data_IF_076401327178
#
_entry.id   IF_076401327178
#
_cell.length_a   1.000
_cell.length_b   1.000
_cell.length_c   1.000
_cell.angle_alpha   90.00
_cell.angle_beta   90.00
_cell.angle_gamma   90.00
#
_symmetry.space_group_name_H-M   'P 1'
#
loop_
_entity.id
_entity.type
_entity.pdbx_description
1 polymer ?
#
# COMPACT_ATOMS: atom_id res chain seq x y z
N UNK A 1 -7.83 7.86 22.00
CA UNK A 1 -7.24 9.09 22.68
C UNK A 1 -5.70 9.73 22.08
N UNK A 2 -5.41 10.27 21.63
CA UNK A 2 -3.80 10.79 21.24
C UNK A 2 -3.57 11.64 22.09
N UNK A 3 -2.68 11.82 22.68
CA UNK A 3 -2.29 13.39 23.25
C UNK A 3 -0.74 14.09 22.02
N UNK A 4 -0.87 16.04 22.84
CA UNK A 4 0.46 16.05 22.05
C UNK A 4 1.57 15.48 22.06
N UNK A 5 1.84 15.06 22.71
CA UNK A 5 3.17 14.13 23.10
C UNK A 5 3.44 12.73 22.26
N UNK A 6 2.06 12.34 22.27
CA UNK A 6 2.17 10.94 21.02
C UNK A 6 2.74 11.50 19.94
N UNK A 7 1.92 12.81 19.06
CA UNK A 7 2.30 13.12 18.19
C UNK A 7 3.49 13.86 17.99
N UNK A 8 3.97 14.57 18.57
CA UNK A 8 5.81 15.05 18.74
C UNK A 8 6.30 14.13 18.74
N UNK A 9 6.47 13.26 19.37
CA UNK A 9 7.24 12.36 19.53
C UNK A 9 7.21 11.22 17.97
N UNK A 10 6.01 10.83 17.57
CA UNK A 10 6.25 10.15 16.06
C UNK A 10 6.51 11.50 15.29
N UNK A 11 5.92 12.96 15.10
CA UNK A 11 7.13 13.45 14.14
C UNK A 11 8.16 13.53 14.38
N UNK A 12 8.78 13.82 15.41
CA UNK A 12 10.39 13.43 15.34
C UNK A 12 10.88 12.20 15.53
N UNK A 13 10.18 11.37 15.20
CA UNK A 13 11.01 9.88 14.63
C UNK A 13 11.04 9.67 12.96
N UNK A 14 9.98 10.64 12.96
CA UNK A 14 9.61 10.60 11.19
C UNK A 14 10.43 11.79 10.77
N UNK A 15 11.40 12.50 11.08
CA UNK A 15 12.60 13.39 11.21
C UNK A 15 13.97 12.67 10.60
N UNK A 16 13.85 11.46 11.29
CA UNK A 16 15.16 10.94 10.83
C UNK A 16 15.14 9.91 9.87
N UNK A 17 13.83 9.90 9.14
CA UNK A 17 13.66 9.16 7.67
C UNK A 17 14.32 9.73 6.47
N UNK A 18 14.56 11.57 6.45
CA UNK A 18 15.20 12.14 5.39
C UNK A 18 15.73 13.50 6.10
N UNK A 19 16.85 14.15 5.71
CA UNK A 19 17.24 15.64 6.01
C UNK A 19 16.45 16.73 5.29
N UNK A 20 15.44 17.09 6.37
CA UNK A 20 15.11 18.51 6.15
C UNK A 20 15.43 19.57 6.23
N UNK A 21 15.55 20.75 5.09
CA UNK A 21 16.44 21.88 5.21
C UNK A 21 14.85 22.93 5.75
N UNK A 22 15.31 24.20 6.21
CA UNK A 22 14.13 25.29 6.05
C UNK A 22 13.66 25.45 4.95
N UNK A 23 12.67 26.19 4.67
CA UNK A 23 11.99 25.91 3.06
C UNK A 23 11.85 25.08 2.11
N UNK A 24 12.62 23.57 2.87
CA UNK A 24 11.91 22.23 2.33
C UNK A 24 10.58 22.11 1.78
N UNK A 25 9.99 22.14 0.40
CA UNK A 25 8.37 22.15 0.13
C UNK A 25 7.73 20.76 0.10
N UNK A 26 6.89 20.65 0.87
CA UNK A 26 5.72 19.81 0.95
C UNK A 26 4.48 19.99 -0.28
N UNK A 27 4.41 19.13 -0.58
CA UNK A 27 2.73 18.91 -1.23
C UNK A 27 1.99 17.83 -0.36
N UNK A 28 0.92 18.14 0.43
CA UNK A 28 0.36 17.80 1.13
C UNK A 28 -1.27 17.29 0.46
N UNK A 29 -1.42 15.93 -0.19
CA UNK A 29 -2.39 15.49 -0.89
C UNK A 29 -3.42 14.54 -0.02
N UNK A 30 -3.07 13.98 0.81
CA UNK A 30 -4.44 13.40 1.99
C UNK A 30 -4.80 14.48 2.42
N UNK A 31 -6.21 14.08 3.15
CA UNK A 31 -6.77 14.82 4.21
C UNK A 31 -5.96 14.63 5.59
N UNK A 32 -6.26 16.14 5.99
CA UNK A 32 -5.71 16.27 7.12
C UNK A 32 -5.90 15.69 8.70
N UNK A 33 -7.04 14.84 8.59
CA UNK A 33 -8.28 14.34 9.34
C UNK A 33 -7.41 12.83 9.60
N UNK A 34 -6.24 12.76 8.95
CA UNK A 34 -5.78 10.89 8.46
C UNK A 34 -4.25 11.47 9.89
N UNK A 35 -4.12 10.82 10.36
CA UNK A 35 -2.65 10.57 11.36
C UNK A 35 -1.57 10.78 10.27
N UNK A 36 -1.53 10.39 9.56
CA UNK A 36 -0.99 10.32 8.63
C UNK A 36 -0.31 11.84 7.80
N UNK A 37 -1.13 12.26 7.58
CA UNK A 37 -1.11 13.10 6.72
C UNK A 37 -0.77 14.17 7.63
N UNK A 38 -1.91 14.50 9.07
CA UNK A 38 -1.79 15.79 10.48
C UNK A 38 -0.05 15.04 10.67
N UNK A 39 0.52 14.37 10.94
CA UNK A 39 1.81 13.96 11.73
C UNK A 39 3.27 14.11 10.48
N UNK A 40 3.09 13.43 9.67
CA UNK A 40 3.92 13.93 8.65
C UNK A 40 3.92 14.73 7.70
N UNK A 41 2.46 15.17 7.29
CA UNK A 41 2.45 15.98 6.28
C UNK A 41 2.23 17.78 6.64
N UNK A 42 2.10 17.65 8.14
CA UNK A 42 1.77 19.13 8.76
C UNK A 42 2.70 18.87 9.81
N UNK A 43 2.57 17.96 11.17
CA UNK A 43 3.44 18.62 12.58
C UNK A 43 5.07 18.35 11.79
N UNK A 44 5.62 17.39 11.13
CA UNK A 44 6.76 16.88 10.59
C UNK A 44 7.47 18.89 10.09
N UNK A 45 6.74 18.92 8.94
CA UNK A 45 7.67 20.18 8.07
C UNK A 45 7.47 21.51 8.96
N UNK A 46 6.38 21.55 10.07
CA UNK A 46 6.30 22.88 11.09
C UNK A 46 7.84 22.54 12.29
N UNK A 47 7.38 21.57 12.42
CA UNK A 47 9.09 21.35 13.29
C UNK A 47 10.11 22.16 12.74
N UNK A 48 10.45 21.29 11.55
CA UNK A 48 11.30 21.54 10.55
C UNK A 48 11.49 22.57 9.71
N UNK A 49 10.89 23.78 9.58
CA UNK A 49 10.69 25.11 9.45
C UNK A 49 10.43 25.11 7.66
N UNK A 50 10.09 23.50 7.05
CA UNK A 50 9.62 23.54 5.73
C UNK A 50 7.94 23.92 5.42
N UNK A 51 8.25 24.45 4.12
CA UNK A 51 6.99 25.11 3.58
C UNK A 51 5.73 23.86 2.98
N UNK A 52 4.52 24.28 3.42
CA UNK A 52 3.78 22.82 2.67
C UNK A 52 2.38 23.70 2.11
N UNK A 53 2.37 23.28 0.63
CA UNK A 53 1.23 23.52 -0.13
C UNK A 53 0.11 22.49 0.05
N UNK A 54 -0.89 22.62 0.05
CA UNK A 54 -1.97 22.16 0.33
C UNK A 54 -2.89 21.89 -0.68
N UNK A 55 -3.62 20.66 -1.45
CA UNK A 55 -4.16 20.53 -2.43
C UNK A 55 -5.33 21.24 -2.53
N UNK A 56 -5.97 21.08 -1.63
CA UNK A 56 -7.95 21.89 -1.07
C UNK A 56 -8.69 21.14 -1.67
N UNK A 57 -8.40 20.01 -2.60
CA UNK A 57 -9.74 19.65 -3.28
C UNK A 57 -9.35 18.34 -3.35
N UNK A 58 -10.23 17.45 -4.31
CA UNK A 58 -9.87 15.96 -4.38
C UNK A 58 -8.53 15.50 -5.19
N UNK A 59 -8.03 14.71 -4.90
CA UNK A 59 -6.47 14.84 -5.23
C UNK A 59 -6.90 13.73 -6.72
N UNK A 60 -6.80 14.36 -7.38
CA UNK A 60 -6.41 13.46 -9.50
C UNK A 60 -5.12 13.13 -9.89
N UNK A 61 -4.70 12.53 -10.33
CA UNK A 61 -3.24 12.45 -10.74
C UNK A 61 -3.13 14.11 -11.36
N UNK A 62 -4.16 14.31 -12.21
CA UNK A 62 -3.91 15.59 -13.52
C UNK A 62 -4.13 17.22 -12.33
N UNK A 63 -4.37 17.32 -11.21
CA UNK A 63 -4.18 18.17 -9.87
C UNK A 63 -3.26 18.11 -9.55
N UNK A 64 -2.68 16.67 -9.03
CA UNK A 64 -1.13 16.52 -8.18
C UNK A 64 -0.48 17.34 -8.89
N UNK A 65 -0.35 16.58 -10.62
CA UNK A 65 0.50 17.11 -11.71
C UNK A 65 0.49 18.77 -11.18
N UNK A 66 -0.16 19.12 -11.99
CA UNK A 66 -0.75 20.67 -11.56
C UNK A 66 0.38 21.59 -10.07
N UNK A 67 -0.01 21.36 -9.28
CA UNK A 67 0.42 22.01 -7.88
C UNK A 67 1.66 21.70 -8.17
N UNK A 68 2.37 20.54 -8.47
CA UNK A 68 4.18 19.88 -8.69
C UNK A 68 4.61 20.44 -9.15
N UNK A 69 4.01 20.82 -10.69
CA UNK A 69 4.59 21.31 -11.67
C UNK A 69 4.76 23.16 -11.12
N UNK A 70 4.15 23.12 -10.06
CA UNK A 70 3.93 24.63 -9.84
C UNK A 70 5.01 24.99 -8.73
N UNK A 71 4.75 24.27 -7.61
CA UNK A 71 4.93 24.13 -6.26
C UNK A 71 7.05 23.38 -6.48
N UNK A 72 7.03 22.92 -7.10
CA UNK A 72 8.21 21.89 -7.61
C UNK A 72 8.69 21.20 -6.16
N UNK A 73 7.80 20.38 -5.15
CA UNK A 73 8.22 19.98 -4.38
C UNK A 73 9.58 19.28 -3.96
N UNK A 74 10.06 18.94 -2.51
CA UNK A 74 10.97 18.13 -2.20
C UNK A 74 10.44 16.70 -1.75
N UNK A 75 9.48 17.30 -0.77
CA UNK A 75 8.36 15.81 -0.32
C UNK A 75 7.07 16.17 -1.16
N UNK A 76 6.40 14.85 -1.43
CA UNK A 76 5.24 14.45 -2.00
C UNK A 76 4.47 13.31 -0.59
N UNK A 77 3.67 13.21 -0.15
CA UNK A 77 2.79 12.24 1.15
C UNK A 77 1.79 11.70 -0.21
N UNK A 78 1.46 10.62 -0.68
CA UNK A 78 0.74 9.83 -1.07
C UNK A 78 0.48 8.54 -0.77
N UNK A 79 -1.06 8.14 -0.97
CA UNK A 79 -1.61 7.08 -0.57
C UNK A 79 -1.28 5.92 -2.02
N UNK A 80 -1.12 4.16 -1.99
CA UNK A 80 -0.81 3.28 -2.92
C UNK A 80 -1.69 3.79 -4.19
N UNK A 81 -3.73 3.79 -3.98
CA UNK A 81 -4.06 3.98 -4.69
C UNK A 81 -3.87 5.24 -5.77
N UNK A 82 -3.38 6.54 -5.67
CA UNK A 82 -3.16 7.67 -6.39
C UNK A 82 -1.88 7.08 -7.10
N UNK A 83 -0.67 6.61 -6.79
CA UNK A 83 0.22 6.09 -7.29
C UNK A 83 -0.11 5.25 -8.25
N UNK A 84 -0.51 4.06 -8.23
CA UNK A 84 -1.11 2.67 -9.00
C UNK A 84 -1.98 3.42 -10.25
N UNK A 85 -3.04 4.23 -9.58
CA UNK A 85 -3.74 5.31 -11.05
C UNK A 85 -2.40 5.95 -11.98
N UNK A 86 -1.39 6.73 -11.12
CA UNK A 86 -0.50 7.02 -12.37
C UNK A 86 0.71 6.63 -12.77
N UNK A 87 0.69 4.95 -12.44
CA UNK A 87 1.60 3.89 -12.89
C UNK A 87 0.62 3.65 -14.00
N UNK A 88 -0.47 3.13 -13.89
CA UNK A 88 -1.51 2.77 -14.80
C UNK A 88 -1.30 3.40 -16.10
N UNK A 89 -1.87 4.41 -15.90
CA UNK A 89 -1.88 5.69 -17.07
C UNK A 89 -1.05 6.38 -17.82
N UNK A 90 0.21 6.60 -16.73
CA UNK A 90 1.78 6.90 -17.29
C UNK A 90 2.90 6.13 -18.16
N UNK A 91 2.73 4.66 -17.34
CA UNK A 91 3.76 3.58 -17.49
C UNK A 91 3.16 2.60 -18.27
N UNK A 92 2.12 1.73 -17.32
CA UNK A 92 1.30 0.52 -18.04
C UNK A 92 0.92 0.99 -19.91
N UNK A 93 0.25 2.34 -19.59
CA UNK A 93 -0.40 2.64 -21.25
C UNK A 93 0.76 2.72 -22.36
N UNK A 94 1.76 2.77 -21.68
CA UNK A 94 3.20 3.12 -23.09
C UNK A 94 3.53 1.64 -23.54
N UNK A 95 3.62 0.65 -22.26
CA UNK A 95 3.87 -0.49 -22.66
C UNK A 95 2.96 -1.07 -23.00
N UNK A 96 1.64 -0.80 -23.21
CA UNK A 96 0.39 -1.55 -24.01
C UNK A 96 -0.21 -1.15 -25.18
N UNK A 97 0.78 -0.01 -25.58
CA UNK A 97 0.18 0.84 -26.71
C UNK A 97 1.43 0.66 -27.90
N UNK A 98 2.50 -0.09 -27.17
CA UNK A 98 3.47 -0.33 -28.31
C UNK A 98 3.56 -1.54 -27.72
N UNK A 99 3.32 -2.93 -28.85
CA UNK A 99 3.78 -4.38 -28.86
C UNK A 99 4.72 -4.61 -28.41
N UNK A 100 5.36 -4.23 -29.40
CA UNK A 100 6.97 -4.24 -29.74
C UNK A 100 7.64 -4.31 -28.31
N UNK A 101 7.55 -2.78 -27.53
CA UNK A 101 8.24 -2.48 -26.79
C UNK A 101 7.87 -3.59 -25.43
N UNK A 102 6.24 -3.88 -25.02
CA UNK A 102 5.76 -4.66 -24.26
C UNK A 102 6.65 -6.27 -24.47
N UNK A 103 7.13 -6.45 -25.64
CA UNK A 103 8.05 -7.76 -26.04
C UNK A 103 9.11 -7.93 -25.37
N UNK A 104 9.67 -6.46 -25.61
CA UNK A 104 11.76 -6.64 -25.25
C UNK A 104 11.63 -5.71 -23.52
N UNK A 105 10.67 -5.50 -22.85
CA UNK A 105 10.31 -5.75 -21.62
C UNK A 105 10.48 -6.78 -20.76
N UNK A 106 10.49 -7.43 -21.69
CA UNK A 106 10.27 -9.49 -21.02
C UNK A 106 11.65 -8.99 -20.15
N UNK A 107 13.07 -8.72 -21.34
CA UNK A 107 14.17 -8.84 -21.02
C UNK A 107 14.89 -7.94 -19.67
N UNK A 108 15.01 -7.80 -18.72
CA UNK A 108 15.51 -7.32 -17.58
C UNK A 108 15.87 -6.15 -18.07
N UNK A 109 17.04 -6.31 -18.56
CA UNK A 109 18.28 -5.21 -19.01
C UNK A 109 17.39 -3.83 -19.84
N UNK A 110 16.74 -4.18 -20.42
CA UNK A 110 15.90 -3.38 -21.54
C UNK A 110 14.51 -2.84 -20.84
N UNK A 111 13.70 -3.67 -19.80
CA UNK A 111 12.92 -3.00 -18.88
C UNK A 111 13.27 -2.26 -17.71
N UNK A 112 14.73 -2.54 -17.51
CA UNK A 112 15.33 -1.49 -16.80
C UNK A 112 15.41 -0.18 -17.20
N UNK A 113 16.05 -0.25 -18.28
CA UNK A 113 16.41 1.28 -19.26
C UNK A 113 14.73 1.64 -19.68
N UNK A 114 13.74 1.06 -19.95
CA UNK A 114 12.34 1.95 -19.84
C UNK A 114 12.04 2.43 -18.52
N UNK A 115 11.79 1.23 -17.29
CA UNK A 115 11.64 2.09 -16.19
C UNK A 115 12.31 3.08 -15.60
N UNK A 116 13.78 3.36 -16.22
CA UNK A 116 14.15 4.65 -16.29
C UNK A 116 13.99 5.93 -16.42
N UNK A 117 13.74 5.62 -17.56
CA UNK A 117 13.26 6.66 -18.41
C UNK A 117 11.52 6.89 -18.31
N UNK A 118 10.61 6.04 -17.47
CA UNK A 118 9.47 6.19 -17.09
C UNK A 118 9.88 6.86 -15.63
N UNK A 119 11.10 6.37 -14.81
CA UNK A 119 10.80 7.28 -13.65
C UNK A 119 11.05 8.74 -13.78
N UNK A 120 12.01 9.18 -14.52
CA UNK A 120 12.57 10.58 -14.87
C UNK A 120 11.33 11.05 -15.32
N UNK A 121 10.65 10.86 -16.12
CA UNK A 121 9.26 11.55 -16.69
C UNK A 121 8.25 11.64 -15.27
N UNK A 122 8.40 10.79 -14.64
CA UNK A 122 7.61 10.53 -13.26
C UNK A 122 8.34 11.33 -12.28
N UNK A 123 9.66 11.97 -12.18
CA UNK A 123 10.25 13.12 -11.01
C UNK A 123 9.91 14.46 -12.16
N UNK A 124 9.56 14.81 -13.97
CA UNK A 124 9.02 15.61 -14.43
C UNK A 124 7.60 15.71 -13.52
N UNK A 125 6.82 14.65 -13.31
CA UNK A 125 5.01 14.95 -12.81
C UNK A 125 5.42 15.64 -11.64
N UNK A 126 6.24 15.13 -10.80
CA UNK A 126 6.05 15.75 -9.43
C UNK A 126 7.38 17.26 -9.12
N UNK A 127 7.36 17.79 -9.82
CA UNK A 127 8.17 18.86 -10.31
C UNK A 127 9.46 18.70 -10.51
N UNK A 128 10.60 17.59 -11.16
CA UNK A 128 11.80 17.19 -11.24
C UNK A 128 12.63 18.21 -9.99
N UNK A 129 12.24 17.83 -8.47
CA UNK A 129 13.33 18.50 -7.60
C UNK A 129 12.87 17.31 -6.03
N UNK A 130 12.22 16.09 -6.64
CA UNK A 130 11.39 15.36 -5.53
C UNK A 130 12.32 14.86 -5.26
N UNK A 131 12.95 14.32 -3.37
CA UNK A 131 13.62 13.89 -2.70
C UNK A 131 13.09 13.00 -1.74
N UNK A 132 11.97 13.22 -1.75
CA UNK A 132 11.13 11.76 -0.91
C UNK A 132 9.92 11.76 -1.61
N UNK A 133 9.26 10.80 -2.03
CA UNK A 133 7.87 10.21 -2.16
C UNK A 133 7.23 9.01 -0.99
N UNK A 134 6.87 9.64 0.24
CA UNK A 134 6.57 8.87 1.32
C UNK A 134 4.83 7.94 0.66
N UNK A 135 4.62 7.18 1.18
CA UNK A 135 3.85 6.12 0.54
C UNK A 135 3.70 5.18 1.84
N UNK A 136 1.95 5.64 2.25
CA UNK A 136 1.56 4.72 3.18
C UNK A 136 0.24 4.77 3.18
N UNK A 137 -0.91 4.42 4.56
CA UNK A 137 -2.27 3.81 4.42
C UNK A 137 -2.72 2.74 4.16
N UNK A 138 -1.92 2.05 3.10
CA UNK A 138 -2.04 0.82 2.57
C UNK A 138 -1.20 0.50 1.82
N UNK A 139 -0.99 -1.15 1.83
CA UNK A 139 0.21 -1.70 1.21
C UNK A 139 0.18 -1.29 -0.29
N UNK A 140 1.31 -1.37 -0.56
CA UNK A 140 1.80 -1.22 -1.95
C UNK A 140 1.77 -2.08 -3.17
N UNK A 141 1.25 -2.20 -4.32
CA UNK A 141 1.24 -3.24 -5.34
C UNK A 141 3.08 -3.62 -5.30
N UNK A 142 3.91 -4.89 -5.11
CA UNK A 142 4.88 -5.43 -5.39
C UNK A 142 5.28 -4.32 -6.91
N UNK A 143 4.53 -4.90 -8.00
CA UNK A 143 4.81 -4.33 -9.51
C UNK A 143 5.39 -3.17 -9.33
N UNK A 144 4.71 -2.41 -8.61
CA UNK A 144 4.92 -1.16 -8.70
C UNK A 144 5.97 -0.56 -7.95
N UNK A 145 6.69 -1.26 -6.55
CA UNK A 145 7.36 -0.83 -5.63
C UNK A 145 8.69 -1.50 -6.75
N UNK A 146 8.29 -2.14 -7.21
CA UNK A 146 9.69 -2.94 -8.27
C UNK A 146 9.97 -2.19 -9.41
N UNK A 147 8.98 -1.15 -10.08
CA UNK A 147 9.27 0.09 -10.86
C UNK A 147 9.81 1.04 -10.18
N UNK A 148 9.67 1.50 -9.11
CA UNK A 148 10.21 2.73 -8.21
C UNK A 148 11.36 2.29 -7.89
N UNK A 149 11.49 1.33 -7.69
CA UNK A 149 13.32 0.78 -7.69
C UNK A 149 13.71 0.51 -8.52
N UNK A 150 13.31 -0.12 -9.45
CA UNK A 150 14.28 -0.11 -11.05
C UNK A 150 14.36 1.37 -11.45
N UNK A 151 13.07 2.37 -11.33
CA UNK A 151 13.43 3.46 -11.94
C UNK A 151 14.36 4.52 -10.96
N UNK A 152 14.89 3.88 -9.63
CA UNK A 152 15.60 4.65 -8.93
C UNK A 152 14.78 6.14 -8.37
N UNK A 153 13.34 5.78 -7.78
CA UNK A 153 12.91 6.85 -7.36
C UNK A 153 13.38 7.10 -6.09
N UNK A 154 13.42 8.08 -5.65
CA UNK A 154 13.57 8.28 -3.99
C UNK A 154 12.05 7.84 -3.13
N UNK A 155 11.45 6.77 -2.83
CA UNK A 155 10.74 6.42 -2.31
C UNK A 155 10.92 6.24 -1.02
N UNK A 156 9.65 6.10 -0.07
CA UNK A 156 9.77 5.39 1.45
C UNK A 156 8.29 4.84 1.92
N UNK A 157 8.15 3.55 2.23
CA UNK A 157 7.14 2.93 2.43
C UNK A 157 6.95 3.05 3.94
N UNK A 158 5.82 3.58 4.72
CA UNK A 158 5.42 3.35 5.69
C UNK A 158 4.47 3.01 6.28
N UNK A 159 4.66 2.28 7.42
CA UNK A 159 3.29 1.73 8.32
C UNK A 159 2.83 1.87 9.34
N UNK A 160 2.17 1.78 10.27
CA UNK A 160 1.24 2.45 11.05
C UNK A 160 0.43 2.26 11.24
N UNK A 161 -0.29 2.50 12.45
CA UNK A 161 -2.00 2.81 12.51
C UNK A 161 -2.15 3.68 14.02
N UNK A 162 -3.50 4.27 12.95
CA UNK A 162 -3.94 5.51 14.14
C UNK A 162 -3.68 6.10 15.53
N UNK A 163 -3.54 4.67 15.84
CA UNK A 163 -3.47 4.34 17.57
C UNK A 163 -1.64 4.50 17.62
N UNK A 164 -0.74 4.86 16.82
CA UNK A 164 0.58 5.03 16.96
C UNK A 164 1.21 6.44 16.12
N UNK A 165 -0.16 7.43 16.42
CA UNK A 165 0.52 8.57 15.81
C UNK A 165 1.04 9.12 14.61
N UNK A 166 0.81 8.31 13.54
CA UNK A 166 0.86 6.71 13.08
C UNK A 166 2.20 5.84 12.82
N UNK A 167 2.95 6.21 12.71
CA UNK A 167 4.03 5.59 12.09
C UNK A 167 5.02 4.92 13.04
N UNK A 168 5.31 3.66 12.76
CA UNK A 168 5.69 2.66 12.93
C UNK A 168 7.31 1.86 12.80
N UNK A 169 6.88 1.48 11.18
CA UNK A 169 7.90 1.17 10.72
C UNK A 169 8.41 2.13 9.39
N UNK A 170 9.42 2.54 8.96
CA UNK A 170 9.85 2.71 7.56
C UNK A 170 11.41 2.69 7.53
N UNK A 171 11.90 2.60 6.23
CA UNK A 171 13.46 3.21 6.29
C UNK A 171 13.71 4.09 5.49
N UNK A 172 14.79 4.70 5.85
CA UNK A 172 15.46 5.59 5.37
C UNK A 172 15.82 6.22 3.80
N UNK A 173 15.45 7.08 3.30
CA UNK A 173 15.45 7.14 1.61
C UNK A 173 16.74 6.75 1.20
N UNK A 174 16.74 5.61 0.19
CA UNK A 174 17.91 5.19 0.16
C UNK A 174 18.71 4.07 0.81
N UNK A 175 18.28 4.39 1.76
CA UNK A 175 19.62 3.11 3.05
C UNK A 175 19.12 1.70 2.22
N UNK A 176 20.38 0.61 1.44
CA UNK A 176 20.62 -0.44 1.42
C UNK A 176 20.16 -1.53 2.13
N UNK A 177 19.63 -1.01 3.51
CA UNK A 177 19.77 -2.52 4.45
C UNK A 177 18.25 -2.25 4.57
N UNK A 178 17.06 -2.09 3.71
CA UNK A 178 15.76 -2.01 3.72
C UNK A 178 14.93 -2.89 2.71
N UNK A 179 14.51 -4.11 2.76
CA UNK A 179 14.54 -5.21 1.98
C UNK A 179 13.52 -5.01 1.32
N UNK A 180 13.33 -5.21 -0.09
CA UNK A 180 12.21 -4.77 -1.12
C UNK A 180 10.92 -5.88 -0.58
N UNK A 181 9.57 -5.07 -0.65
CA UNK A 181 8.90 -5.70 -0.22
C UNK A 181 8.20 -5.44 1.62
N UNK A 182 9.09 -4.89 1.95
CA UNK A 182 9.26 -4.71 3.84
C UNK A 182 8.32 -2.96 3.75
N UNK A 183 8.18 -2.45 5.14
CA UNK A 183 7.88 -1.49 5.39
C UNK A 183 9.13 -1.27 5.83
N UNK A 184 9.93 -1.41 5.66
CA UNK A 184 11.42 -1.07 6.43
C UNK A 184 11.48 -1.51 8.18
N UNK A 185 12.35 -0.90 8.87
CA UNK A 185 12.55 -0.98 10.18
C UNK A 185 11.58 -0.18 11.62
N UNK A 186 11.61 -0.85 12.59
CA UNK A 186 10.96 0.06 13.61
C UNK A 186 11.56 1.82 13.48
N UNK A 187 11.13 3.09 13.44
CA UNK A 187 11.05 4.29 13.49
C UNK A 187 11.75 4.18 14.93
N UNK A 188 12.64 5.55 14.82
CA UNK A 188 13.15 5.80 16.28
C UNK A 188 12.10 5.91 17.22
N UNK A 189 12.66 5.64 18.79
CA UNK A 189 11.63 5.36 19.87
C UNK A 189 11.09 4.52 19.85
N UNK A 190 10.62 3.81 19.01
CA UNK A 190 10.01 2.55 18.41
C UNK A 190 10.39 1.52 18.59
N UNK A 191 10.10 0.55 19.30
CA UNK A 191 9.80 -1.01 19.58
C UNK A 191 9.02 -1.59 18.70
N UNK A 192 9.39 -2.93 18.17
CA UNK A 192 8.50 -3.73 17.41
C UNK A 192 8.69 -5.53 18.14
N UNK A 193 7.86 -6.27 17.85
CA UNK A 193 7.67 -7.61 18.19
C UNK A 193 6.44 -7.60 16.83
N UNK A 194 6.87 -9.78 17.29
CA UNK A 194 5.90 -10.72 16.48
C UNK A 194 5.26 -11.00 17.59
N UNK A 195 4.27 -11.25 18.00
CA UNK A 195 3.23 -11.67 19.15
C UNK A 195 2.75 -12.87 18.54
N UNK A 196 3.43 -14.47 19.23
CA UNK A 196 2.68 -15.76 19.35
C UNK A 196 3.18 -16.17 17.56
N UNK A 197 4.37 -15.88 16.72
CA UNK A 197 4.67 -15.98 15.50
C UNK A 197 4.83 -17.69 15.43
N UNK A 198 4.31 -18.14 14.11
CA UNK A 198 3.79 -19.17 13.69
C UNK A 198 5.79 -19.87 13.50
N UNK A 199 6.11 -21.06 14.06
CA UNK A 199 6.70 -21.37 13.59
C UNK A 199 7.76 -21.64 12.30
N UNK A 200 6.79 -22.14 11.19
CA UNK A 200 7.50 -22.12 9.87
C UNK A 200 7.76 -21.04 9.25
N UNK A 201 6.33 -19.86 9.60
CA UNK A 201 6.51 -18.61 8.66
C UNK A 201 6.93 -17.36 9.64
N UNK A 202 7.08 -17.69 10.53
CA UNK A 202 7.55 -16.08 11.53
C UNK A 202 6.05 -15.51 11.80
N UNK A 203 4.80 -15.58 11.07
CA UNK A 203 4.24 -14.74 11.23
C UNK A 203 3.44 -14.87 12.22
N UNK A 204 2.89 -13.47 12.63
CA UNK A 204 2.18 -13.30 13.99
C UNK A 204 1.80 -12.24 13.87
N UNK A 205 0.84 -11.83 15.13
CA UNK A 205 0.88 -10.25 15.49
C UNK A 205 1.54 -9.27 15.66
N UNK A 206 1.73 -7.94 14.84
CA UNK A 206 2.75 -7.09 15.09
C UNK A 206 2.05 -6.06 16.37
N UNK A 207 3.34 -6.04 16.82
CA UNK A 207 2.88 -5.28 18.49
C UNK A 207 3.77 -4.13 18.43
N UNK A 208 3.49 -3.33 19.03
CA UNK A 208 3.85 -1.85 19.25
C UNK A 208 4.33 -1.23 19.73
N UNK A 209 5.57 -0.45 20.87
CA UNK A 209 5.75 0.15 21.59
C UNK A 209 6.60 1.37 21.93
N UNK A 210 6.30 2.48 22.40
CA UNK A 210 7.12 3.71 21.99
C UNK A 210 5.91 4.65 22.47
N UNK A 211 6.53 5.98 22.86
CA UNK A 211 5.89 7.13 22.73
C UNK A 211 4.89 7.77 22.28
N UNK A 212 4.58 7.01 20.79
CA UNK A 212 3.86 7.67 20.34
C UNK A 212 2.64 6.81 20.28
N UNK A 213 2.04 5.89 20.88
CA UNK A 213 1.31 4.86 21.14
C UNK A 213 0.21 5.42 22.11
N UNK A 214 -1.30 5.77 21.65
CA UNK A 214 -2.10 5.97 22.21
C UNK A 214 -2.62 6.16 23.76
N UNK A 215 -3.10 6.82 24.55
CA UNK A 215 -3.63 6.58 25.70
C UNK A 215 -4.87 5.46 26.10
N UNK A 216 -6.25 5.25 25.40
CA UNK A 216 -6.64 4.34 24.87
C UNK A 216 -7.80 4.91 24.48
N UNK A 217 -8.91 4.08 24.02
CA UNK A 217 -10.04 4.74 23.23
C UNK A 217 -10.91 5.32 24.68
N UNK A 218 -11.88 6.78 23.64
CA UNK A 218 -12.43 7.04 24.51
C UNK A 218 -13.78 6.74 25.27
N UNK A 219 -13.92 6.37 26.57
CA UNK A 219 -15.06 5.57 26.73
C UNK A 219 -15.09 4.28 26.90
N UNK A 220 -14.28 3.71 26.39
CA UNK A 220 -14.42 2.53 26.22
C UNK A 220 -13.11 1.35 27.01
N UNK A 221 -12.43 1.00 28.21
CA UNK A 221 -11.72 0.80 28.94
C UNK A 221 -11.59 -0.95 28.53
N UNK A 222 -12.69 -1.62 27.75
CA UNK A 222 -12.58 -3.43 27.73
C UNK A 222 -11.64 -2.98 26.65
N UNK A 223 -11.98 -2.39 25.11
CA UNK A 223 -11.68 -2.12 24.12
C UNK A 223 -9.92 -1.42 24.19
N UNK A 224 -9.83 -0.49 25.42
CA UNK A 224 -7.72 -0.35 25.31
C UNK A 224 -7.49 -1.21 26.40
N UNK A 225 -8.48 -1.97 27.12
CA UNK A 225 -7.33 -2.94 27.58
C UNK A 225 -7.36 -4.32 26.87
N UNK A 226 -8.23 -4.35 25.60
CA UNK A 226 -7.97 -5.60 24.58
C UNK A 226 -6.54 -5.06 23.73
N UNK A 227 -6.27 -3.59 23.28
CA UNK A 227 -5.45 -3.23 22.66
C UNK A 227 -3.96 -3.12 23.22
N UNK A 228 -4.25 -2.60 24.30
CA UNK A 228 -2.93 -2.15 25.20
C UNK A 228 -2.88 -3.52 26.35
N UNK A 229 -1.83 -4.36 26.07
CA UNK A 229 -1.19 -5.41 26.81
C UNK A 229 -0.13 -4.84 27.85
N UNK A 230 0.21 -5.91 28.38
CA UNK A 230 0.72 -5.61 29.35
C UNK A 230 2.62 -4.89 29.54
N UNK A 231 3.36 -3.76 29.88
CA UNK A 231 4.46 -3.19 29.76
C UNK A 231 4.20 -2.34 28.48
N UNK A 232 2.61 -1.96 28.37
CA UNK A 232 2.16 -0.55 27.47
C UNK A 232 2.40 -1.13 26.16
N UNK A 233 2.60 -2.47 25.41
CA UNK A 233 2.41 -2.84 24.19
C UNK A 233 0.91 -2.46 23.62
N UNK A 234 1.23 -1.90 22.43
CA UNK A 234 -0.55 -1.88 21.15
C UNK A 234 -0.24 -2.91 20.89
N UNK A 235 -1.07 -3.83 20.54
CA UNK A 235 -2.16 -5.15 19.38
C UNK A 235 -2.17 -4.60 18.25
N UNK A 236 -1.88 -4.00 17.25
CA UNK A 236 -2.09 -3.32 16.37
C UNK A 236 -3.04 -3.78 15.48
N UNK A 237 -3.54 -5.18 15.33
CA UNK A 237 -4.02 -6.15 14.60
C UNK A 237 -3.69 -6.46 13.30
N UNK A 238 -2.84 -6.26 12.64
CA UNK A 238 -1.77 -6.16 11.84
C UNK A 238 -1.30 -7.64 11.83
N UNK A 239 -0.80 -8.58 11.02
CA UNK A 239 -0.09 -9.62 10.53
C UNK A 239 1.05 -9.21 10.20
N UNK A 240 2.39 -9.82 10.20
CA UNK A 240 3.62 -9.73 10.31
C UNK A 240 4.74 -10.55 10.36
N UNK A 241 6.06 -10.42 10.06
CA UNK A 241 6.81 -10.95 10.08
C UNK A 241 8.40 -10.07 10.06
N UNK A 242 8.78 -9.95 10.82
CA UNK A 242 10.47 -9.46 10.82
C UNK A 242 11.76 -10.20 10.50
N UNK A 243 12.69 -9.83 9.71
CA UNK A 243 13.65 -10.64 9.19
C UNK A 243 14.93 -10.16 10.30
N UNK A 244 16.04 -11.03 9.83
CA UNK A 244 17.11 -10.47 10.50
C UNK A 244 17.97 -9.76 11.01
N UNK A 245 17.49 -9.00 9.64
CA UNK A 245 18.03 -7.61 9.40
C UNK A 245 17.09 -6.29 10.72
N UNK A 246 16.07 -7.02 10.96
CA UNK A 246 14.87 -5.87 11.61
C UNK A 246 13.65 -5.51 10.45
N UNK A 247 13.27 -5.94 9.09
CA UNK A 247 12.72 -5.13 8.30
C UNK A 247 10.92 -5.90 8.35
N UNK A 248 10.45 -4.90 8.30
CA UNK A 248 8.99 -5.27 8.85
C UNK A 248 8.13 -5.67 7.61
N UNK A 249 7.98 -7.02 7.21
CA UNK A 249 6.81 -7.26 6.11
C UNK A 249 5.47 -7.47 6.57
N UNK A 250 4.54 -7.00 5.89
CA UNK A 250 2.82 -7.06 6.80
C UNK A 250 2.78 -8.16 5.64
N UNK A 251 1.82 -8.99 6.68
CA UNK A 251 0.93 -10.48 5.58
C UNK A 251 -0.51 -9.62 5.39
N UNK A 252 -1.33 -9.55 6.16
CA UNK A 252 -2.44 -9.10 6.04
C UNK A 252 -3.02 -8.61 7.70
N UNK A 253 -4.17 -8.56 8.12
CA UNK A 253 -5.36 -8.61 9.17
C UNK A 253 -5.41 -9.64 10.04
N UNK A 254 -5.35 -9.81 11.24
CA UNK A 254 -5.89 -10.97 12.15
C UNK A 254 -7.11 -10.98 11.97
N UNK A 255 -8.33 -10.17 11.91
CA UNK A 255 -9.69 -10.34 11.93
C UNK A 255 -9.85 -10.74 9.90
N UNK A 256 -8.90 -10.75 9.38
CA UNK A 256 -8.62 -11.36 7.99
C UNK A 256 -8.41 -12.63 7.39
N UNK A 257 -7.93 -13.38 8.63
CA UNK A 257 -7.25 -13.81 8.19
C UNK A 257 -8.13 -15.61 8.02
N UNK A 258 -8.13 -16.34 6.90
CA UNK A 258 -9.24 -17.56 6.52
C UNK A 258 -8.69 -18.75 7.18
N UNK A 259 -9.32 -19.28 8.17
CA UNK A 259 -8.75 -20.10 8.38
C UNK A 259 -9.60 -21.80 7.69
N UNK A 260 -8.55 -22.26 7.02
CA UNK A 260 -9.24 -23.56 6.53
C UNK A 260 -9.74 -24.62 7.25
N UNK A 261 -10.44 -25.78 6.85
CA UNK A 261 -10.93 -26.72 7.49
C UNK A 261 -9.62 -27.48 7.81
N UNK A 262 -8.24 -27.95 6.87
CA UNK A 262 -6.97 -27.95 7.13
C UNK A 262 -6.32 -27.58 8.18
N UNK A 263 -6.58 -26.40 8.93
CA UNK A 263 -6.41 -26.09 9.82
C UNK A 263 -4.61 -24.24 9.42
N UNK A 264 -5.01 -24.35 8.33
CA UNK A 264 -3.51 -23.49 7.81
C UNK A 264 -4.64 -22.08 7.67
N UNK A 265 -3.83 -21.01 7.65
CA UNK A 265 -4.31 -20.01 7.60
C UNK A 265 -4.00 -19.27 6.46
N UNK A 266 -4.97 -18.91 5.86
CA UNK A 266 -4.85 -17.79 4.33
C UNK A 266 -4.94 -16.49 4.77
N UNK A 267 -3.91 -15.83 3.98
CA UNK A 267 -4.36 -14.48 4.43
C UNK A 267 -4.41 -13.63 3.03
N UNK A 268 -6.09 -13.29 2.63
CA UNK A 268 -6.49 -12.89 1.61
C UNK A 268 -5.83 -11.67 0.86
N UNK A 269 -5.51 -10.38 1.61
CA UNK A 269 -5.35 -9.51 1.38
C UNK A 269 -3.62 -9.48 0.47
N UNK A 270 -2.76 -10.23 0.91
CA UNK A 270 -1.80 -11.22 -0.32
C UNK A 270 -1.41 -11.45 -1.22
N UNK A 271 -2.81 -12.12 -1.22
CA UNK A 271 -4.04 -12.99 -2.70
C UNK A 271 -4.30 -11.79 -3.39
N UNK A 272 -5.08 -10.71 -2.85
CA UNK A 272 -5.77 -9.61 -3.17
C UNK A 272 -4.81 -8.58 -3.98
N UNK A 273 -3.30 -8.22 -3.49
CA UNK A 273 -2.32 -7.87 -4.01
C UNK A 273 -2.12 -8.23 -5.55
N UNK A 274 -2.04 -9.61 -5.46
CA UNK A 274 -1.60 -10.32 -6.88
C UNK A 274 -2.94 -9.79 -7.77
N UNK A 275 -4.05 -10.19 -7.45
CA UNK A 275 -5.56 -10.06 -8.26
C UNK A 275 -5.19 -8.80 -9.17
N UNK A 276 -5.11 -7.71 -7.87
CA UNK A 276 -4.72 -5.85 -7.93
C UNK A 276 -4.16 -5.55 -9.08
N UNK A 277 -2.74 -6.48 -9.18
CA UNK A 277 -1.90 -6.08 -9.70
C UNK A 277 -1.98 -6.05 -11.32
N UNK A 278 -3.27 -7.34 -11.53
CA UNK A 278 -3.67 -7.58 -13.27
C UNK A 278 -4.34 -6.24 -13.96
N UNK A 279 -3.83 -5.14 -15.12
CA UNK A 279 -4.57 -4.00 -15.45
C UNK A 279 -6.22 -3.78 -15.69
N UNK A 280 -6.91 -4.87 -15.81
CA UNK A 280 -8.33 -5.18 -16.10
C UNK A 280 -8.92 -5.40 -14.51
N UNK A 281 -8.17 -5.96 -13.44
CA UNK A 281 -8.92 -6.01 -11.99
C UNK A 281 -9.13 -4.48 -11.46
N UNK A 282 -9.94 -4.07 -11.48
CA UNK A 282 -10.11 -2.73 -10.38
C UNK A 282 -9.99 -2.99 -8.98
N UNK A 283 -10.68 -4.12 -8.52
CA UNK A 283 -10.97 -4.14 -7.00
C UNK A 283 -11.08 -6.02 -7.08
N UNK A 284 -10.49 -6.55 -5.91
CA UNK A 284 -10.73 -7.97 -5.76
C UNK A 284 -10.77 -8.38 -4.42
N UNK A 285 -11.42 -9.21 -3.93
CA UNK A 285 -11.75 -9.88 -2.62
C UNK A 285 -11.87 -10.99 -2.53
N UNK A 286 -10.77 -12.16 -1.65
CA UNK A 286 -11.14 -13.21 -1.58
C UNK A 286 -11.41 -13.78 0.06
N UNK A 287 -12.15 -14.80 -0.25
CA UNK A 287 -13.06 -15.29 0.81
C UNK A 287 -13.08 -16.59 0.95
N UNK A 288 -13.08 -17.22 1.98
CA UNK A 288 -13.84 -18.80 2.12
C UNK A 288 -15.29 -18.79 1.56
N UNK A 289 -15.62 -20.06 0.62
CA UNK A 289 -16.62 -20.33 0.48
C UNK A 289 -17.05 -21.97 0.48
N UNK A 290 -18.47 -22.50 1.13
CA UNK A 290 -17.91 -23.81 1.12
C UNK A 290 -16.52 -24.53 1.09
N UNK A 291 -15.84 -24.44 1.77
CA UNK A 291 -14.15 -24.95 2.10
C UNK A 291 -13.32 -24.78 0.73
N UNK A 292 -13.95 -23.51 -0.06
CA UNK A 292 -12.80 -23.15 -1.02
C UNK A 292 -12.50 -21.69 -1.22
N UNK A 293 -11.47 -21.28 -1.61
CA UNK A 293 -11.16 -19.96 -1.61
C UNK A 293 -11.51 -19.30 -3.16
N UNK A 294 -12.63 -18.33 -2.89
CA UNK A 294 -13.46 -17.98 -3.88
C UNK A 294 -12.78 -16.23 -4.16
N UNK A 295 -12.75 -16.14 -5.30
CA UNK A 295 -11.83 -14.45 -5.70
C UNK A 295 -13.03 -14.11 -6.70
N UNK A 296 -13.71 -12.69 -5.88
CA UNK A 296 -14.58 -11.75 -6.11
C UNK A 296 -13.53 -10.89 -7.00
N UNK A 297 -14.01 -10.45 -8.37
CA UNK A 297 -13.30 -9.95 -8.98
C UNK A 297 -14.54 -8.47 -9.43
N UNK A 298 -14.39 -6.86 -9.28
CA UNK A 298 -14.32 -5.76 -9.77
C UNK A 298 -13.84 -5.86 -11.06
N UNK A 299 -14.12 -5.95 -12.24
CA UNK A 299 -13.32 -5.63 -13.51
C UNK A 299 -13.00 -4.23 -13.91
N UNK A 300 -11.93 -3.62 -14.46
CA UNK A 300 -11.92 -2.30 -14.88
C UNK A 300 -12.62 -2.25 -15.94
N UNK A 301 -14.05 -1.67 -16.16
CA UNK A 301 -14.83 -1.32 -17.28
C UNK A 301 -14.30 -1.01 -18.33
N UNK A 302 -13.40 0.55 -18.31
CA UNK A 302 -12.66 1.65 -19.32
C UNK A 302 -11.24 0.62 -19.66
N UNK A 303 -10.81 -0.52 -19.50
CA UNK A 303 -9.77 -1.15 -19.69
C UNK A 303 -10.48 -1.94 -20.60
N UNK A 304 -11.56 -2.79 -20.21
CA UNK A 304 -12.43 -3.84 -20.97
C UNK A 304 -12.98 -3.00 -22.12
N UNK A 305 -13.46 -2.01 -21.98
CA UNK A 305 -14.10 -1.62 -23.32
C UNK A 305 -13.07 -0.95 -24.41
N UNK A 306 -11.77 -0.52 -23.83
CA UNK A 306 -10.75 -0.48 -24.72
C UNK A 306 -10.23 -1.50 -25.41
N UNK A 307 -10.40 -2.49 -25.33
CA UNK A 307 -9.84 -3.90 -25.96
C UNK A 307 -10.90 -4.97 -26.67
N UNK A 308 -12.12 -4.09 -26.11
CA UNK A 308 -13.16 -5.05 -26.77
C UNK A 308 -14.54 -4.48 -27.45
N UNK A 309 -13.65 -2.80 -28.27
CA UNK A 309 -14.52 -1.85 -28.74
C UNK A 309 -15.21 -2.45 -30.12
N UNK A 310 -16.86 -2.58 -30.12
CA UNK A 310 -17.64 -3.00 -31.19
C UNK A 310 -17.76 -4.77 -31.48
N UNK A 311 -17.28 -5.16 -30.24
CA UNK A 311 -17.61 -6.88 -29.66
C UNK A 311 -19.30 -6.68 -28.82
N UNK A 312 -19.72 -7.69 -29.47
CA UNK A 312 -21.12 -8.23 -29.04
C UNK A 312 -21.00 -8.50 -27.60
N UNK A 313 -21.80 -8.21 -26.61
CA UNK A 313 -21.50 -8.80 -25.82
C UNK A 313 -21.19 -9.96 -25.05
N UNK A 314 -22.06 -10.96 -25.64
CA UNK A 314 -21.67 -12.56 -25.79
C UNK A 314 -19.54 -12.52 -26.14
N UNK A 315 -19.40 -11.85 -26.77
CA UNK A 315 -17.84 -12.08 -27.16
C UNK A 315 -16.91 -11.01 -26.17
N UNK A 316 -17.20 -10.13 -25.74
CA UNK A 316 -16.87 -9.55 -24.40
C UNK A 316 -16.55 -10.03 -23.26
N UNK A 317 -17.71 -10.48 -23.05
CA UNK A 317 -18.05 -11.88 -21.79
C UNK A 317 -17.32 -13.08 -21.69
N UNK A 318 -17.01 -13.41 -22.83
CA UNK A 318 -15.76 -14.52 -23.07
C UNK A 318 -14.51 -14.48 -23.08
N UNK A 319 -13.81 -13.24 -23.56
CA UNK A 319 -13.03 -12.50 -23.25
C UNK A 319 -12.60 -12.33 -22.12
N UNK A 320 -13.43 -11.85 -21.37
CA UNK A 320 -13.16 -11.81 -19.54
C UNK A 320 -12.97 -12.94 -19.04
N UNK A 321 -13.89 -13.73 -19.11
CA UNK A 321 -13.64 -15.57 -18.62
C UNK A 321 -12.27 -15.44 -18.77
N UNK A 322 -12.02 -15.72 -19.99
CA UNK A 322 -10.25 -16.07 -20.68
C UNK A 322 -9.51 -15.54 -19.45
N UNK A 323 -10.04 -13.78 -19.49
CA UNK A 323 -8.32 -13.20 -18.71
C UNK A 323 -8.61 -13.49 -17.51
N UNK A 324 -9.89 -14.16 -16.91
CA UNK A 324 -9.75 -14.44 -15.15
C UNK A 324 -9.49 -16.04 -15.31
N UNK A 325 -9.30 -17.00 -16.07
CA UNK A 325 -8.89 -17.87 -16.14
C UNK A 325 -7.36 -17.95 -16.12
N UNK A 326 -6.79 -17.23 -17.17
CA UNK A 326 -5.43 -17.17 -17.13
C UNK A 326 -4.78 -16.07 -15.65
N UNK A 327 -4.92 -15.10 -15.35
CA UNK A 327 -5.21 -14.49 -14.21
C UNK A 327 -5.13 -15.89 -12.71
N UNK A 328 -6.15 -16.46 -12.62
CA UNK A 328 -6.15 -17.62 -11.58
C UNK A 328 -4.83 -18.26 -11.76
N UNK A 329 -4.61 -18.61 -12.78
CA UNK A 329 -3.76 -19.64 -13.40
C UNK A 329 -2.32 -18.73 -12.45
N UNK A 330 -2.09 -17.90 -13.83
CA UNK A 330 -0.83 -16.94 -13.13
C UNK A 330 -0.47 -16.54 -11.69
N UNK A 331 -1.64 -16.15 -10.89
CA UNK A 331 -1.73 -16.06 -9.43
C UNK A 331 -1.06 -17.20 -8.79
N UNK A 332 -1.70 -18.57 -9.33
CA UNK A 332 -1.86 -19.87 -8.28
C UNK A 332 -0.32 -20.33 -8.51
N UNK A 333 0.05 -19.95 -9.79
CA UNK A 333 2.14 -20.32 -9.95
C UNK A 333 2.62 -20.14 -8.61
N UNK A 334 2.58 -18.77 -8.14
CA UNK A 334 3.12 -18.12 -7.42
C UNK A 334 2.57 -18.15 -5.67
N UNK A 335 1.85 -19.14 -4.84
CA UNK A 335 0.69 -19.69 -4.19
C UNK A 335 1.02 -20.52 -3.66
N UNK A 336 1.37 -20.59 -2.42
CA UNK A 336 1.39 -22.55 -1.57
C UNK A 336 0.16 -23.05 -2.22
N UNK A 337 0.27 -24.63 -2.36
CA UNK A 337 -0.92 -25.27 -2.87
C UNK A 337 -2.50 -24.69 -1.45
N UNK A 338 -2.31 -24.57 -0.25
CA UNK A 338 -3.44 -24.30 0.48
C UNK A 338 -3.89 -22.89 0.04
N UNK A 339 -2.87 -21.51 -0.50
CA UNK A 339 -3.62 -20.42 -0.77
C UNK A 339 -4.44 -20.61 -2.34
N UNK A 340 -4.19 -21.72 -2.83
CA UNK A 340 -4.74 -21.32 -4.57
C UNK A 340 -5.86 -21.07 -4.76
N UNK A 341 -6.50 -20.59 -5.55
CA UNK A 341 -7.56 -19.62 -5.85
C UNK A 341 -8.63 -20.96 -6.45
N UNK A 342 -9.37 -21.45 -6.07
CA UNK A 342 -10.46 -22.70 -6.64
C UNK A 342 -11.54 -21.92 -7.88
N UNK A 343 -11.74 -20.76 -7.32
CA UNK A 343 -13.14 -20.51 -7.97
C UNK A 343 -12.87 -18.56 -8.24
N UNK A 344 -12.94 -18.18 -9.63
CA UNK A 344 -13.02 -16.41 -9.83
C UNK A 344 -14.14 -16.01 -10.37
N UNK A 345 -14.99 -15.12 -9.72
CA UNK A 345 -16.20 -14.45 -9.73
C UNK A 345 -16.42 -13.40 -10.26
N UNK A 346 -16.99 -13.08 -11.27
CA UNK A 346 -17.30 -11.55 -11.57
C UNK A 346 -18.13 -10.66 -10.76
N UNK A 347 -17.38 -9.62 -10.15
CA UNK A 347 -18.22 -8.80 -9.19
C UNK A 347 -18.74 -8.15 -9.90
N UNK A 348 -20.40 -7.63 -9.74
CA UNK A 348 -20.91 -6.30 -11.35
C UNK A 348 -20.71 -5.27 -10.57
N UNK A 349 -20.48 -4.84 -9.28
CA UNK A 349 -20.60 -3.54 -9.00
C UNK A 349 -19.27 -2.78 -7.71
N UNK A 350 -18.91 -1.78 -7.75
CA UNK A 350 -18.06 -1.74 -6.83
C UNK A 350 -18.02 -2.07 -5.42
N UNK A 351 -16.72 -2.55 -4.44
CA UNK A 351 -17.33 -3.07 -3.43
C UNK A 351 -17.60 -1.92 -2.45
N UNK A 352 -18.40 -2.13 -1.22
CA UNK A 352 -18.72 -1.11 -0.39
C UNK A 352 -17.53 -1.24 0.32
N UNK A 353 -17.38 0.41 0.92
CA UNK A 353 -15.92 0.68 1.72
C UNK A 353 -15.96 1.44 2.94
N UNK A 354 -15.52 1.19 3.50
CA UNK A 354 -14.93 2.49 5.12
C UNK A 354 -14.38 3.72 4.34
N UNK A 355 -14.92 5.16 4.96
CA UNK A 355 -14.26 6.24 4.75
C UNK A 355 -12.84 6.40 4.77
N UNK A 356 -11.87 5.19 5.04
CA UNK A 356 -10.85 4.92 4.20
C UNK A 356 -10.48 4.45 3.60
N UNK A 357 -11.04 4.03 2.60
CA UNK A 357 -11.92 3.32 1.01
C UNK A 357 -10.85 1.93 1.63
N UNK A 358 -11.64 0.97 2.61
CA UNK A 358 -11.18 -0.22 2.54
C UNK A 358 -12.41 -0.77 2.68
N UNK A 359 -12.30 -2.05 1.49
CA UNK A 359 -13.59 -2.98 1.26
C UNK A 359 -13.89 -3.60 2.72
N UNK A 360 -15.20 -3.32 3.12
CA UNK A 360 -16.02 -4.06 4.32
C UNK A 360 -16.16 -5.70 3.67
N UNK A 361 -15.15 -6.25 4.34
CA UNK A 361 -15.56 -7.76 4.21
C UNK A 361 -16.52 -8.45 4.27
N UNK A 362 -16.84 -8.27 5.88
CA UNK A 362 -18.10 -8.55 6.41
C UNK A 362 -19.22 -8.83 5.61
N UNK A 363 -19.53 -7.59 4.73
CA UNK A 363 -20.80 -7.88 3.90
C UNK A 363 -20.78 -8.82 2.54
N UNK A 364 -19.45 -9.54 2.59
CA UNK A 364 -18.99 -10.46 1.29
C UNK A 364 -18.91 -11.36 1.72
N UNK A 365 -18.67 -11.98 3.42
CA UNK A 365 -18.01 -12.76 3.54
C UNK A 365 -19.62 -13.58 4.45
N UNK A 366 -20.25 -15.11 4.14
CA UNK A 366 -21.45 -16.13 4.16
C UNK A 366 -21.09 -16.26 5.80
#
# INVERSE_FOLDING_TARGET
MLSHANFCANAQSASGLIALAPGTVFVSVLPLSHAYEFTVGLLLPLLCGCRVAYVGRTPTPAIVQKICSHERPQVVLVAPLILEEIYKKRVMAQLENNRTMGFFCRFDSIRKLFFRKAGLRLMDFFGGRLRLLGIGGAALNPEIERFLLQASLPFVLGYGVSEASPLLAAGPVGDPGIAPGSTGKAVRNVRLRIDNPDPETGIGEIQAQGPNIMQGYLNDPEATKAALVEDGWLRTGDLGRLDEAGNLFICGRLNSVIVLASGENIYPEAIEHKLNAMPFVQESLVRENMGILEALVYPDADWLDSRTRGDHRAKRQEYLNRLLNEMRREVNESLPISSRINRVLVWPEPFSKTATHRIKRFLYTL
#
